data_IF_178532788233
#
_entry.id   IF_178532788233
#
_cell.length_a   1.000
_cell.length_b   1.000
_cell.length_c   1.000
_cell.angle_alpha   90.00
_cell.angle_beta   90.00
_cell.angle_gamma   90.00
#
_symmetry.space_group_name_H-M   'P 1'
#
loop_
_entity.id
_entity.type
_entity.pdbx_description
1 polymer ?
#
# COMPACT_ATOMS: atom_id res chain seq x y z
N UNK A 1 -45.27 -34.73 -33.37
CA UNK A 1 -45.07 -32.76 -33.81
C UNK A 1 -44.17 -32.20 -32.49
N UNK A 2 -45.15 -32.85 -30.84
CA UNK A 2 -44.48 -31.61 -30.33
C UNK A 2 -43.24 -31.91 -29.36
N UNK A 3 -42.61 -32.70 -29.86
CA UNK A 3 -40.92 -33.53 -29.00
C UNK A 3 -39.76 -33.01 -30.24
N UNK A 4 -40.21 -32.61 -31.24
CA UNK A 4 -38.96 -32.32 -31.93
C UNK A 4 -39.07 -30.56 -31.95
N UNK A 5 -40.06 -30.03 -31.64
CA UNK A 5 -40.12 -28.40 -31.15
C UNK A 5 -39.38 -28.85 -29.55
N UNK A 6 -39.42 -29.12 -28.79
CA UNK A 6 -39.15 -29.21 -27.98
C UNK A 6 -37.57 -29.62 -27.11
N UNK A 7 -36.91 -30.41 -28.17
CA UNK A 7 -35.79 -30.79 -28.76
C UNK A 7 -34.74 -29.59 -29.39
N UNK A 8 -35.78 -28.82 -30.17
CA UNK A 8 -35.22 -27.27 -31.13
C UNK A 8 -35.22 -26.59 -30.14
N UNK A 9 -35.96 -25.78 -29.11
CA UNK A 9 -35.79 -25.14 -28.14
C UNK A 9 -34.90 -25.83 -27.24
N UNK A 10 -34.88 -26.71 -26.74
CA UNK A 10 -33.62 -26.83 -25.92
C UNK A 10 -32.10 -26.83 -26.55
N UNK A 11 -31.90 -27.36 -27.64
CA UNK A 11 -30.66 -26.97 -28.75
C UNK A 11 -30.42 -25.26 -28.45
N UNK A 12 -31.68 -24.58 -29.21
CA UNK A 12 -31.46 -22.84 -29.17
C UNK A 12 -30.99 -22.53 -27.92
N UNK A 13 -31.61 -23.52 -26.51
CA UNK A 13 -31.00 -22.84 -25.21
C UNK A 13 -29.86 -22.87 -24.58
N UNK A 14 -29.28 -24.09 -24.81
CA UNK A 14 -28.13 -24.95 -24.85
C UNK A 14 -27.09 -23.80 -25.83
N UNK A 15 -27.39 -23.75 -26.87
CA UNK A 15 -26.57 -22.69 -27.58
C UNK A 15 -26.16 -21.17 -27.27
N UNK A 16 -27.88 -21.09 -26.89
CA UNK A 16 -27.90 -19.24 -25.99
C UNK A 16 -26.97 -19.50 -24.94
N UNK A 17 -26.86 -20.37 -24.13
CA UNK A 17 -26.20 -20.56 -22.70
C UNK A 17 -24.80 -20.49 -22.72
N UNK A 18 -23.85 -21.45 -23.95
CA UNK A 18 -22.80 -21.16 -24.55
C UNK A 18 -22.23 -20.31 -24.68
N UNK A 19 -23.29 -19.35 -25.75
CA UNK A 19 -22.43 -18.34 -25.93
C UNK A 19 -22.85 -17.03 -24.77
N UNK A 20 -23.29 -17.10 -23.91
CA UNK A 20 -23.62 -15.90 -22.94
C UNK A 20 -22.38 -16.36 -21.84
N UNK A 21 -21.95 -17.83 -21.70
CA UNK A 21 -21.10 -18.06 -20.57
C UNK A 21 -19.63 -18.19 -21.74
N UNK A 22 -19.47 -17.97 -22.97
CA UNK A 22 -18.27 -17.47 -23.35
C UNK A 22 -18.30 -16.02 -23.37
N UNK A 23 -19.51 -15.25 -23.29
CA UNK A 23 -19.16 -13.43 -23.50
C UNK A 23 -18.93 -13.40 -22.40
N UNK A 24 -19.29 -13.72 -20.91
CA UNK A 24 -19.10 -13.81 -19.79
C UNK A 24 -17.27 -14.20 -19.74
N UNK A 25 -17.24 -15.51 -20.15
CA UNK A 25 -15.50 -15.22 -19.92
C UNK A 25 -14.80 -14.70 -20.34
N UNK A 26 -14.79 -13.87 -21.75
CA UNK A 26 -14.14 -12.96 -22.61
C UNK A 26 -14.00 -11.71 -21.93
N UNK A 27 -15.32 -11.57 -21.05
CA UNK A 27 -15.32 -9.56 -20.37
C UNK A 27 -14.54 -10.15 -19.41
N UNK A 28 -14.91 -10.69 -18.13
CA UNK A 28 -13.60 -11.07 -16.91
C UNK A 28 -12.23 -11.49 -17.75
N UNK A 29 -12.03 -12.05 -19.01
CA UNK A 29 -10.50 -11.88 -19.16
C UNK A 29 -9.81 -10.56 -19.88
N UNK A 30 -10.86 -9.62 -20.45
CA UNK A 30 -11.03 -8.64 -20.97
C UNK A 30 -10.41 -7.65 -19.52
N UNK A 31 -11.13 -7.49 -18.43
CA UNK A 31 -11.18 -7.10 -17.32
C UNK A 31 -9.71 -7.59 -16.61
N UNK A 32 -9.47 -8.58 -16.81
CA UNK A 32 -8.09 -8.76 -15.91
C UNK A 32 -7.03 -8.90 -17.19
N UNK A 33 -6.96 -8.78 -18.29
CA UNK A 33 -5.76 -7.98 -19.13
C UNK A 33 -5.99 -6.39 -19.39
N UNK A 34 -7.02 -5.76 -18.95
CA UNK A 34 -6.75 -4.31 -18.91
C UNK A 34 -6.22 -4.23 -17.32
N UNK A 35 -6.71 -5.10 -15.92
CA UNK A 35 -6.07 -4.96 -14.60
C UNK A 35 -4.47 -4.86 -14.71
N UNK A 36 -4.07 -6.23 -15.52
CA UNK A 36 -2.73 -6.18 -15.89
C UNK A 36 -1.90 -4.98 -16.72
N UNK A 37 -2.42 -4.23 -17.98
CA UNK A 37 -1.73 -3.68 -18.40
C UNK A 37 -1.89 -2.25 -17.56
N UNK A 38 -3.05 -2.05 -16.79
CA UNK A 38 -2.98 -0.82 -15.95
C UNK A 38 -1.53 -0.78 -14.81
N UNK A 39 -1.57 -2.11 -14.60
CA UNK A 39 -0.79 -2.30 -13.07
C UNK A 39 1.05 -2.14 -13.78
N UNK A 40 1.08 -2.50 -14.95
CA UNK A 40 2.79 -2.56 -16.00
C UNK A 40 2.84 -1.05 -16.34
N UNK A 41 1.90 -0.80 -16.95
CA UNK A 41 2.18 1.14 -17.37
C UNK A 41 2.35 2.02 -15.89
N UNK A 42 1.47 1.43 -14.74
CA UNK A 42 1.70 2.06 -13.21
C UNK A 42 3.63 1.59 -12.88
N UNK A 43 4.01 0.89 -13.00
CA UNK A 43 5.39 0.71 -12.60
C UNK A 43 6.51 1.08 -13.83
N UNK A 44 6.10 1.03 -14.90
CA UNK A 44 6.48 1.91 -15.63
C UNK A 44 6.75 3.57 -15.57
N UNK A 45 5.81 4.01 -15.28
CA UNK A 45 5.68 5.30 -14.88
C UNK A 45 6.48 5.73 -13.44
N UNK A 46 6.08 4.92 -13.00
CA UNK A 46 7.02 4.80 -11.41
C UNK A 46 8.42 4.81 -11.30
N UNK A 47 8.91 3.76 -12.42
CA UNK A 47 10.22 3.35 -12.35
C UNK A 47 11.23 4.73 -13.41
N UNK A 48 10.16 5.04 -14.77
CA UNK A 48 10.87 6.93 -15.52
C UNK A 48 11.18 7.77 -14.32
N UNK A 49 9.80 8.06 -13.45
CA UNK A 49 9.62 8.99 -12.50
C UNK A 49 11.32 9.18 -11.50
N UNK A 50 11.40 7.32 -11.29
CA UNK A 50 12.57 7.61 -10.48
C UNK A 50 13.58 7.57 -10.63
N UNK A 51 14.03 7.28 -12.13
CA UNK A 51 15.49 7.69 -12.99
C UNK A 51 15.85 8.83 -13.00
N UNK A 52 14.36 10.21 -13.46
CA UNK A 52 14.54 10.66 -13.49
C UNK A 52 14.84 11.86 -12.47
N UNK A 53 14.40 11.22 -10.93
CA UNK A 53 14.92 12.58 -10.03
C UNK A 53 14.84 11.11 -8.77
N UNK A 54 15.66 10.60 -8.45
CA UNK A 54 16.12 9.13 -7.71
C UNK A 54 16.36 10.06 -6.24
N UNK A 55 16.07 9.18 -5.59
CA UNK A 55 15.76 9.63 -4.00
C UNK A 55 18.01 9.74 -3.63
N UNK A 56 17.76 10.54 -2.95
CA UNK A 56 19.46 10.68 -2.47
C UNK A 56 19.69 10.03 -1.41
N UNK A 57 20.31 9.04 -1.03
CA UNK A 57 21.02 8.79 -0.18
C UNK A 57 21.30 9.77 0.95
N UNK A 58 21.95 10.59 0.68
CA UNK A 58 22.33 11.59 1.44
C UNK A 58 20.71 12.12 2.39
N UNK A 59 20.16 12.27 2.13
CA UNK A 59 18.27 12.82 2.50
C UNK A 59 18.20 11.67 3.44
N UNK A 60 18.03 10.46 2.39
CA UNK A 60 17.74 9.86 4.02
C UNK A 60 18.85 9.06 4.71
N UNK A 61 20.02 9.15 4.92
CA UNK A 61 20.68 9.28 6.09
C UNK A 61 20.44 10.45 7.09
N UNK A 62 20.08 11.87 6.31
CA UNK A 62 19.92 12.73 7.25
C UNK A 62 18.13 12.91 7.85
N UNK A 63 17.36 12.37 7.34
CA UNK A 63 16.15 11.72 7.68
C UNK A 63 15.92 10.93 9.03
N UNK A 64 16.74 9.67 8.81
CA UNK A 64 17.53 8.48 9.66
C UNK A 64 18.10 9.39 10.93
N UNK A 65 18.76 10.27 11.03
CA UNK A 65 19.10 10.90 12.05
C UNK A 65 18.11 11.44 13.08
N UNK A 66 17.39 12.72 11.76
CA UNK A 66 16.46 12.95 12.40
C UNK A 66 15.14 11.88 13.70
N UNK A 67 15.25 11.05 13.15
CA UNK A 67 14.28 10.02 13.79
C UNK A 67 15.14 9.42 15.14
N UNK A 68 16.42 9.11 14.79
CA UNK A 68 16.68 9.26 16.08
C UNK A 68 17.04 9.86 17.25
N UNK A 69 16.84 11.33 16.61
CA UNK A 69 16.70 12.40 17.42
C UNK A 69 15.22 12.59 18.45
N UNK A 70 14.00 12.34 17.29
CA UNK A 70 12.72 12.38 17.71
C UNK A 70 12.15 11.40 18.14
N UNK A 71 12.93 10.01 18.26
CA UNK A 71 11.98 8.49 18.62
C UNK A 71 11.50 9.06 20.15
N UNK A 72 12.08 10.11 20.72
CA UNK A 72 11.53 9.77 22.48
C UNK A 72 10.35 10.74 22.55
N UNK A 73 9.71 11.70 21.56
CA UNK A 73 8.63 12.12 21.48
C UNK A 73 7.30 11.37 21.62
N UNK A 74 6.42 11.73 22.06
CA UNK A 74 5.10 11.08 22.14
C UNK A 74 4.74 10.58 20.79
N UNK A 75 4.68 11.56 19.91
CA UNK A 75 4.37 11.53 18.13
C UNK A 75 5.57 12.42 17.10
N UNK A 76 5.89 11.67 16.37
CA UNK A 76 6.71 12.87 15.35
C UNK A 76 6.43 12.41 13.88
N UNK A 77 6.78 13.04 13.27
CA UNK A 77 6.38 12.45 11.83
C UNK A 77 8.11 13.15 10.78
N UNK A 78 8.66 12.62 10.03
CA UNK A 78 10.01 12.36 9.18
C UNK A 78 9.00 12.62 8.01
N UNK A 79 9.99 13.52 7.55
CA UNK A 79 8.83 13.59 5.87
C UNK A 79 10.42 14.17 4.98
N UNK A 80 10.45 13.87 3.95
CA UNK A 80 11.67 14.56 2.71
C UNK A 80 10.83 15.55 2.24
N UNK A 81 12.10 16.81 1.96
CA UNK A 81 11.77 18.06 1.48
C UNK A 81 10.96 17.44 0.30
N UNK A 82 9.80 18.09 -0.47
CA UNK A 82 9.36 18.13 -1.29
C UNK A 82 8.29 17.43 -1.50
N UNK A 83 8.07 17.14 -0.97
CA UNK A 83 6.88 15.82 -0.42
C UNK A 83 7.11 14.59 -1.35
N UNK A 84 8.17 14.48 -1.71
CA UNK A 84 8.65 13.15 -2.95
C UNK A 84 8.22 12.24 -2.02
N UNK A 85 7.95 11.95 -0.63
CA UNK A 85 7.70 10.42 -0.47
C UNK A 85 6.26 10.51 1.13
N UNK A 86 5.93 9.63 1.13
CA UNK A 86 5.08 9.59 2.08
C UNK A 86 5.69 10.23 3.31
N UNK A 87 4.98 10.75 4.23
CA UNK A 87 5.42 10.72 5.43
C UNK A 87 5.40 9.87 6.06
N UNK A 88 6.54 9.35 6.66
CA UNK A 88 6.42 8.29 8.06
C UNK A 88 6.18 9.46 9.52
N UNK A 89 5.20 8.40 10.00
CA UNK A 89 4.83 9.18 11.57
C UNK A 89 5.25 7.87 12.26
N UNK A 90 5.55 8.26 13.78
CA UNK A 90 5.88 7.31 15.18
C UNK A 90 5.15 7.88 16.00
N UNK A 91 5.32 6.72 17.24
CA UNK A 91 5.24 7.09 18.31
C UNK A 91 6.02 6.87 18.72
N UNK A 92 5.49 6.99 20.78
CA UNK A 92 7.03 7.13 21.58
C UNK A 92 7.66 5.70 22.30
N UNK A 93 8.80 5.49 22.17
CA UNK A 93 9.10 4.21 22.88
C UNK A 93 8.38 3.55 24.15
N UNK A 94 8.01 4.37 24.57
CA UNK A 94 7.03 4.09 26.02
C UNK A 94 6.03 3.48 25.70
N UNK A 95 5.14 3.79 24.38
CA UNK A 95 4.28 2.97 24.20
C UNK A 95 4.52 1.55 23.39
N UNK A 96 5.35 1.65 22.78
CA UNK A 96 6.04 0.90 21.89
C UNK A 96 7.00 -0.55 22.90
N UNK A 97 7.21 0.14 24.10
CA UNK A 97 7.85 -0.88 25.05
C UNK A 97 6.59 -1.26 26.01
N UNK A 98 5.20 -0.84 26.16
CA UNK A 98 3.98 -1.60 26.50
C UNK A 98 3.82 -2.51 26.15
N UNK A 99 3.98 -2.78 24.81
CA UNK A 99 3.46 -4.09 24.16
C UNK A 99 4.33 -4.94 23.48
N UNK A 100 4.26 -6.23 24.21
CA UNK A 100 4.88 -7.37 24.20
C UNK A 100 5.53 -7.47 22.42
N UNK A 101 4.94 -7.58 21.22
CA UNK A 101 5.05 -7.72 20.27
C UNK A 101 5.72 -6.81 19.33
N UNK A 102 5.86 -5.50 20.24
CA UNK A 102 7.32 -4.24 19.50
C UNK A 102 8.48 -4.26 20.24
N UNK A 103 9.30 -3.66 19.15
CA UNK A 103 10.58 -3.71 19.21
C UNK A 103 11.10 -2.09 19.85
N UNK A 104 10.91 -1.96 21.34
CA UNK A 104 11.04 -0.74 21.74
C UNK A 104 12.68 0.13 21.23
N UNK A 105 13.92 -0.76 20.99
CA UNK A 105 15.32 -0.51 21.18
C UNK A 105 16.05 -0.99 19.64
N UNK A 106 15.02 -1.68 18.69
CA UNK A 106 15.63 -2.37 17.44
C UNK A 106 16.85 -1.84 16.83
N UNK A 107 17.88 -2.44 17.18
CA UNK A 107 19.22 -2.11 16.33
C UNK A 107 18.98 -1.36 14.77
N UNK A 108 18.36 -2.22 14.19
CA UNK A 108 17.58 -2.27 12.42
C UNK A 108 16.56 -1.12 12.32
N UNK A 109 16.03 -0.38 13.16
CA UNK A 109 14.90 0.48 13.16
C UNK A 109 15.15 1.27 12.55
N UNK A 110 16.26 2.04 12.44
CA UNK A 110 16.99 3.35 11.76
C UNK A 110 17.03 2.78 9.74
N UNK A 111 17.44 1.08 9.54
CA UNK A 111 17.87 0.88 8.22
C UNK A 111 16.14 0.55 7.59
N UNK A 112 15.37 0.02 8.90
CA UNK A 112 13.90 0.30 8.26
C UNK A 112 13.34 0.98 8.04
N UNK A 113 13.62 2.16 8.96
CA UNK A 113 13.31 3.51 8.51
C UNK A 113 13.57 3.93 7.18
N UNK A 114 14.84 3.71 7.00
CA UNK A 114 15.26 4.43 5.59
C UNK A 114 14.55 3.51 4.92
N UNK A 115 14.64 2.17 4.30
CA UNK A 115 13.37 1.59 3.29
C UNK A 115 11.95 1.62 3.40
N UNK A 116 11.31 2.20 4.63
CA UNK A 116 10.17 2.99 4.74
C UNK A 116 10.04 4.09 4.07
N UNK A 117 11.15 5.27 4.19
CA UNK A 117 11.00 6.21 3.39
C UNK A 117 10.99 6.07 1.79
N UNK A 118 12.07 4.86 1.57
CA UNK A 118 12.32 4.11 -0.26
C UNK A 118 10.64 3.70 -0.32
N UNK A 119 9.92 2.86 0.33
CA UNK A 119 8.30 2.24 -0.21
C UNK A 119 7.88 3.77 0.17
N UNK A 120 7.87 4.61 0.81
CA UNK A 120 7.10 5.82 0.71
C UNK A 120 7.25 6.82 -0.73
N UNK A 121 8.64 6.50 -0.75
CA UNK A 121 8.99 7.46 -2.61
C UNK A 121 7.90 6.73 -3.30
N UNK A 122 8.03 5.10 -3.80
CA UNK A 122 7.63 4.73 -4.70
C UNK A 122 6.45 4.98 -4.81
N UNK A 123 5.63 4.74 -3.37
CA UNK A 123 4.31 4.71 -3.22
C UNK A 123 3.20 6.09 -3.84
N UNK A 124 4.50 7.23 -2.93
CA UNK A 124 3.91 8.63 -3.59
C UNK A 124 4.07 8.51 -5.30
N UNK A 125 5.06 7.80 -5.73
CA UNK A 125 4.81 8.06 -7.23
C UNK A 125 3.75 7.74 -7.97
N UNK A 126 3.36 7.03 -7.18
CA UNK A 126 2.43 5.95 -8.03
C UNK A 126 0.69 6.67 -7.41
N UNK A 127 0.44 7.57 -6.54
CA UNK A 127 -0.61 8.52 -6.06
C UNK A 127 -0.67 9.55 -7.50
N UNK A 128 -0.25 9.66 -8.31
CA UNK A 128 -0.43 10.37 -9.28
C UNK A 128 -1.09 10.23 -10.54
N UNK A 129 -1.66 8.52 -10.62
CA UNK A 129 -2.35 8.14 -11.54
C UNK A 129 -3.77 7.63 -10.92
N UNK A 130 -4.81 8.57 -10.70
CA UNK A 130 -6.01 8.57 -10.26
C UNK A 130 -6.84 7.50 -10.06
N UNK A 131 -6.65 6.37 -11.18
CA UNK A 131 -7.00 5.10 -10.80
C UNK A 131 -6.56 3.88 -10.21
N UNK A 132 -5.12 4.68 -9.86
CA UNK A 132 -5.29 3.34 -8.74
C UNK A 132 -5.06 3.96 -6.88
N UNK A 133 -6.27 3.70 -6.64
CA UNK A 133 -6.63 3.92 -5.51
C UNK A 133 -6.52 2.61 -4.51
N UNK A 134 -5.09 2.06 -4.46
CA UNK A 134 -4.96 1.00 -3.82
C UNK A 134 -4.43 1.73 -2.19
N UNK A 135 -5.10 1.53 -1.13
CA UNK A 135 -4.87 1.44 0.15
C UNK A 135 -3.62 0.99 1.00
N UNK A 136 -2.32 1.89 0.41
CA UNK A 136 -1.50 0.73 1.10
C UNK A 136 -0.74 1.95 1.98
N UNK A 137 -0.33 0.56 3.22
CA UNK A 137 -0.16 0.98 4.79
C UNK A 137 1.37 0.14 4.78
N UNK A 138 2.13 0.60 5.79
CA UNK A 138 2.77 -0.39 6.27
C UNK A 138 3.25 -0.11 8.00
N UNK A 139 3.66 -1.05 8.52
CA UNK A 139 3.35 -0.72 10.07
C UNK A 139 4.62 -1.63 10.37
N UNK A 140 5.84 -0.88 11.22
CA UNK A 140 6.89 -1.10 11.78
C UNK A 140 6.23 -1.65 13.17
N UNK A 141 7.30 -3.03 14.01
CA UNK A 141 6.93 -3.12 15.20
C UNK A 141 8.10 -2.20 15.76
N UNK A 142 8.64 -1.47 15.63
CA UNK A 142 9.50 -0.49 15.73
C UNK A 142 8.91 0.94 16.45
N UNK A 143 7.47 1.11 16.11
CA UNK A 143 6.99 2.13 16.71
C UNK A 143 6.84 3.05 15.81
N UNK A 144 6.43 2.62 14.05
CA UNK A 144 6.32 4.15 12.84
C UNK A 144 5.44 3.06 11.94
N UNK A 145 5.03 4.42 10.68
CA UNK A 145 4.25 3.48 9.85
C UNK A 145 4.61 4.45 8.76
N UNK A 146 3.68 3.98 7.72
CA UNK A 146 3.54 4.81 6.44
C UNK A 146 2.40 4.54 5.73
N UNK A 147 1.20 5.34 5.62
CA UNK A 147 0.35 5.49 5.14
C UNK A 147 0.02 6.09 3.51
N UNK A 148 -0.52 5.40 2.40
CA UNK A 148 -1.31 6.19 1.60
C UNK A 148 -2.42 6.90 1.92
N UNK A 149 -3.05 6.81 2.83
CA UNK A 149 -4.59 7.40 3.40
C UNK A 149 -4.00 8.93 3.86
N UNK A 150 -4.76 9.82 3.68
CA UNK A 150 -4.15 11.26 4.36
C UNK A 150 -4.30 11.30 5.54
N UNK A 151 -3.23 10.98 6.67
CA UNK A 151 -3.61 11.66 7.92
C UNK A 151 -2.70 12.96 7.78
N UNK A 152 -4.37 13.70 8.85
CA UNK A 152 -4.36 15.25 9.09
C UNK A 152 -3.70 15.40 10.06
N UNK A 153 -3.31 15.03 10.96
CA UNK A 153 -3.07 15.23 12.48
C UNK A 153 -2.34 14.21 13.21
N UNK A 154 -1.53 14.71 13.71
CA UNK A 154 -0.53 14.00 14.93
C UNK A 154 -1.37 13.60 15.90
N UNK A 155 -2.48 14.19 16.51
CA UNK A 155 -3.48 13.63 17.23
C UNK A 155 -4.15 12.10 16.88
N UNK A 156 -3.81 12.37 15.50
CA UNK A 156 -4.40 11.02 14.88
C UNK A 156 -3.36 9.58 14.37
N UNK A 157 -1.88 9.89 14.85
CA UNK A 157 -0.93 8.78 14.60
C UNK A 157 -1.04 7.80 15.83
N UNK A 158 -1.21 8.51 17.44
CA UNK A 158 -1.47 7.29 18.02
C UNK A 158 -3.01 6.43 17.73
N UNK A 159 -4.12 7.30 17.66
CA UNK A 159 -4.96 6.36 17.64
C UNK A 159 -4.51 5.07 16.35
N UNK A 160 -4.21 5.52 15.44
CA UNK A 160 -4.09 4.74 14.09
C UNK A 160 -3.03 3.71 14.22
N UNK A 161 -2.00 3.75 14.95
CA UNK A 161 -1.30 2.94 15.04
C UNK A 161 -1.99 2.02 16.23
N UNK A 162 -2.13 2.35 17.21
CA UNK A 162 -3.19 1.53 18.19
C UNK A 162 -3.53 0.62 17.81
N UNK A 163 -4.88 1.19 16.67
CA UNK A 163 -5.46 0.46 16.21
C UNK A 163 -4.97 -0.62 15.36
N UNK A 164 -3.79 -0.52 14.94
CA UNK A 164 -3.42 -1.09 13.68
C UNK A 164 -2.64 -2.02 14.74
N UNK A 165 -2.13 -1.87 15.56
CA UNK A 165 -1.00 -2.94 16.27
C UNK A 165 -2.34 -3.84 17.02
N UNK A 166 -3.51 -3.77 17.40
CA UNK A 166 -4.27 -4.47 18.01
C UNK A 166 -5.42 -5.65 16.54
N UNK A 167 -4.90 -5.22 15.44
CA UNK A 167 -5.30 -6.09 14.10
C UNK A 167 -4.99 -7.66 14.15
N UNK A 168 -5.39 -8.68 14.30
CA UNK A 168 -5.18 -9.89 13.91
C UNK A 168 -4.04 -10.08 13.04
N UNK A 169 -3.90 -8.95 11.86
CA UNK A 169 -3.12 -9.53 11.08
C UNK A 169 -1.80 -8.93 11.16
N UNK A 170 -1.65 -8.33 12.38
CA UNK A 170 -0.22 -7.74 12.74
C UNK A 170 0.39 -8.34 14.02
N UNK A 171 -0.37 -9.38 14.80
CA UNK A 171 -0.31 -9.97 15.69
C UNK A 171 -0.16 -11.61 15.63
N UNK A 172 -0.07 -11.87 14.28
CA UNK A 172 0.08 -13.32 13.70
C UNK A 172 1.19 -13.61 12.99
#
# INVERSE_FOLDING_TARGET
LLIWREINVLEEAYVANQRNNLANVAHEMDGLLQFNIDRMMFFRHGMQSALEQPLDIDVLRSASQRYLSQRHQEAWRVALPHRRTLPVFGVSGSVVGNNPILLKDDPLAADELMATLELGYLLNLTQHDRDFAERMQYISRSGFFTSTLPLRDESQVMTHYSQAISALWFTR
#
